data_IF_901008819749
#
_entry.id   IF_901008819749
#
_cell.length_a   1.000
_cell.length_b   1.000
_cell.length_c   1.000
_cell.angle_alpha   90.00
_cell.angle_beta   90.00
_cell.angle_gamma   90.00
#
_symmetry.space_group_name_H-M   'P 1'
#
loop_
_entity.id
_entity.type
_entity.pdbx_description
1 polymer ?
#
# COMPACT_ATOMS: atom_id res chain seq x y z
N UNK A 1 -40.54 25.61 19.02
CA UNK A 1 -40.11 24.15 19.11
C UNK A 1 -38.63 24.81 18.26
N UNK A 2 -37.49 24.13 18.93
CA UNK A 2 -36.01 24.74 19.68
C UNK A 2 -34.82 24.93 18.27
N UNK A 3 -34.86 26.33 17.97
CA UNK A 3 -33.85 26.47 17.06
C UNK A 3 -32.27 26.64 18.27
N UNK A 4 -31.71 25.55 17.90
CA UNK A 4 -29.96 26.18 19.36
C UNK A 4 -28.57 25.48 18.75
N UNK A 5 -28.10 26.63 18.43
CA UNK A 5 -26.68 26.73 18.78
C UNK A 5 -25.59 25.44 18.73
N UNK A 6 -24.65 25.39 17.87
CA UNK A 6 -23.67 24.77 17.62
C UNK A 6 -22.58 25.46 16.77
N UNK A 7 -21.98 26.24 17.58
CA UNK A 7 -20.99 27.13 17.44
C UNK A 7 -20.30 27.66 18.49
N UNK A 8 -19.18 27.85 19.11
CA UNK A 8 -18.51 27.69 20.06
C UNK A 8 -18.68 27.01 21.64
N UNK A 9 -17.65 25.86 21.53
CA UNK A 9 -16.76 26.70 22.96
C UNK A 9 -15.09 25.69 22.28
N UNK A 10 -14.51 26.57 22.39
CA UNK A 10 -13.03 25.89 22.43
C UNK A 10 -12.80 25.48 23.43
N UNK A 11 -11.47 24.30 23.33
CA UNK A 11 -10.00 24.08 24.01
C UNK A 11 -10.19 23.74 25.51
N UNK A 12 -10.21 22.65 25.65
CA UNK A 12 -9.84 21.86 26.62
C UNK A 12 -9.74 20.83 26.30
N UNK A 13 -8.18 19.73 26.73
CA UNK A 13 -7.56 19.52 27.76
C UNK A 13 -6.53 18.80 27.39
N UNK A 14 -5.07 19.10 26.79
CA UNK A 14 -3.68 18.02 26.74
C UNK A 14 -3.55 17.38 28.12
N UNK A 15 -3.15 16.29 27.45
CA UNK A 15 -2.09 14.91 27.88
C UNK A 15 -3.35 14.05 28.98
N UNK A 16 -2.50 12.59 28.06
CA UNK A 16 -2.42 11.64 29.55
C UNK A 16 -1.79 10.17 28.12
N UNK A 17 -0.40 10.60 27.84
CA UNK A 17 0.00 9.21 27.23
C UNK A 17 1.26 8.93 28.74
N UNK A 18 0.38 7.68 29.25
CA UNK A 18 0.70 7.00 30.04
C UNK A 18 1.95 6.09 29.55
N UNK A 19 3.50 6.77 30.10
CA UNK A 19 4.27 5.55 30.11
C UNK A 19 3.53 4.30 30.23
N UNK A 20 5.07 3.82 28.69
CA UNK A 20 5.50 1.87 29.31
C UNK A 20 6.89 2.53 29.91
N UNK A 21 7.61 2.50 30.80
CA UNK A 21 7.92 1.06 31.32
C UNK A 21 8.89 0.43 31.23
N UNK A 22 9.98 0.71 31.34
CA UNK A 22 11.23 -0.18 32.43
C UNK A 22 11.60 -1.28 31.67
N UNK A 23 12.39 -1.17 31.14
CA UNK A 23 13.58 -2.41 31.04
C UNK A 23 14.96 -1.93 31.59
N UNK A 24 15.06 -2.72 32.47
CA UNK A 24 16.25 -3.04 33.39
C UNK A 24 16.89 -3.40 32.95
N UNK A 25 18.01 -3.58 32.08
CA UNK A 25 19.11 -4.55 31.69
C UNK A 25 19.71 -4.70 32.62
N UNK A 26 19.85 -5.34 33.28
CA UNK A 26 20.55 -6.48 34.42
C UNK A 26 21.89 -6.53 33.99
N UNK A 27 22.79 -6.02 34.54
CA UNK A 27 24.16 -6.11 34.37
C UNK A 27 24.60 -6.98 34.55
N UNK A 28 24.80 -8.24 33.75
CA UNK A 28 24.66 -10.12 34.00
C UNK A 28 26.38 -10.10 34.22
N UNK A 29 26.69 -9.70 35.09
CA UNK A 29 28.15 -10.12 35.55
C UNK A 29 28.54 -11.06 36.07
N UNK A 30 28.89 -11.90 34.81
CA UNK A 30 28.94 -13.12 34.39
C UNK A 30 30.24 -13.13 34.70
N UNK A 31 31.02 -13.37 35.81
CA UNK A 31 32.79 -14.21 36.25
C UNK A 31 33.06 -15.41 34.62
N UNK A 32 33.36 -14.96 33.92
CA UNK A 32 34.01 -16.35 32.96
C UNK A 32 35.47 -16.30 32.81
N UNK A 33 36.03 -16.38 34.28
CA UNK A 33 37.57 -17.11 34.09
C UNK A 33 37.70 -18.47 33.28
N UNK A 34 38.02 -17.76 31.52
CA UNK A 34 38.69 -18.86 31.33
C UNK A 34 40.18 -18.31 30.36
N UNK A 35 41.26 -18.27 30.73
CA UNK A 35 42.04 -18.58 29.94
C UNK A 35 42.21 -19.22 28.73
N UNK A 36 42.40 -18.71 28.02
CA UNK A 36 42.70 -18.98 26.04
C UNK A 36 42.91 -17.76 25.33
N UNK A 37 44.44 -17.38 24.70
CA UNK A 37 44.69 -16.46 24.25
C UNK A 37 44.34 -16.21 22.56
N UNK A 38 44.00 -14.98 21.99
CA UNK A 38 44.41 -14.94 20.73
C UNK A 38 42.68 -15.14 19.63
N UNK A 39 42.40 -13.82 20.04
CA UNK A 39 41.59 -13.02 18.63
C UNK A 39 40.57 -11.88 18.78
N UNK A 40 41.86 -10.69 18.96
CA UNK A 40 40.90 -9.40 19.14
C UNK A 40 40.46 -8.88 17.66
N UNK A 41 39.25 -9.90 17.13
CA UNK A 41 38.76 -8.96 15.94
C UNK A 41 38.70 -7.62 16.82
N UNK A 42 39.08 -6.57 16.05
CA UNK A 42 38.27 -4.97 16.69
C UNK A 42 36.99 -5.26 15.71
N UNK A 43 36.01 -4.32 16.13
CA UNK A 43 35.28 -4.06 16.08
C UNK A 43 35.07 -2.55 14.70
N UNK A 44 35.82 -3.27 13.76
CA UNK A 44 35.94 -2.07 12.45
C UNK A 44 35.16 -1.67 12.03
N UNK A 45 34.01 -1.00 12.69
CA UNK A 45 32.52 -0.29 12.28
C UNK A 45 33.40 0.48 10.96
N UNK A 46 33.23 -0.16 9.75
CA UNK A 46 34.06 0.55 8.53
C UNK A 46 33.23 1.19 7.99
N UNK A 47 33.50 2.54 7.38
CA UNK A 47 33.08 3.66 6.52
C UNK A 47 32.39 3.10 5.21
N UNK A 48 32.62 2.12 4.59
CA UNK A 48 32.60 1.31 3.99
C UNK A 48 30.94 0.58 4.45
N UNK A 49 30.71 0.24 5.53
CA UNK A 49 29.46 0.00 5.74
C UNK A 49 27.79 0.89 5.84
N UNK A 50 28.87 2.26 6.35
CA UNK A 50 27.90 3.78 6.17
C UNK A 50 27.80 3.60 4.67
N UNK A 51 28.37 3.46 3.34
CA UNK A 51 28.09 4.08 2.33
C UNK A 51 26.84 2.85 1.80
N UNK A 52 27.11 1.13 2.15
CA UNK A 52 25.96 0.33 1.89
C UNK A 52 24.60 0.59 2.25
N UNK A 53 24.60 1.46 3.44
CA UNK A 53 22.91 1.75 3.52
C UNK A 53 22.63 2.68 2.84
N UNK A 54 22.71 3.24 1.56
CA UNK A 54 21.97 4.05 0.53
C UNK A 54 21.37 3.41 -0.29
N UNK A 55 21.79 1.92 -0.23
CA UNK A 55 20.50 1.80 -1.03
C UNK A 55 19.66 0.74 -0.65
N UNK A 56 18.70 0.89 0.28
CA UNK A 56 17.44 0.83 0.74
C UNK A 56 16.14 2.01 0.49
N UNK A 57 16.21 2.77 -0.50
CA UNK A 57 15.37 2.94 -0.91
C UNK A 57 14.76 1.91 -1.68
N UNK A 58 14.03 1.23 -1.02
CA UNK A 58 12.96 0.14 -2.06
C UNK A 58 12.48 1.45 -2.96
N UNK A 59 12.34 0.26 -3.96
CA UNK A 59 11.65 1.21 -5.15
C UNK A 59 10.32 0.98 -4.59
N UNK A 60 9.50 1.51 -4.78
CA UNK A 60 7.26 1.34 -4.72
C UNK A 60 7.71 0.48 -5.82
N UNK A 61 7.61 -0.88 -5.49
CA UNK A 61 7.13 -2.09 -6.61
C UNK A 61 5.83 -1.82 -6.35
N UNK A 62 5.11 -1.58 -7.52
CA UNK A 62 3.94 -1.50 -7.68
C UNK A 62 3.48 -3.43 -8.35
N UNK A 63 2.53 -3.94 -7.37
CA UNK A 63 2.48 -5.17 -7.72
C UNK A 63 1.52 -5.74 -9.19
N UNK A 64 2.76 -6.71 -9.69
CA UNK A 64 2.56 -7.21 -11.29
C UNK A 64 1.20 -7.60 -11.33
N UNK A 65 0.56 -8.48 -10.35
CA UNK A 65 -0.67 -8.89 -10.29
C UNK A 65 -1.89 -8.38 -10.45
N UNK A 66 -1.68 -7.28 -9.57
CA UNK A 66 -2.64 -6.40 -9.68
C UNK A 66 -2.68 -5.16 -10.68
N UNK A 67 -2.05 -5.53 -11.40
CA UNK A 67 -1.70 -4.05 -12.36
C UNK A 67 -2.07 -5.38 -13.70
N UNK A 68 -1.75 -6.54 -14.07
CA UNK A 68 -2.26 -6.97 -14.97
C UNK A 68 -3.66 -7.28 -15.05
N UNK A 69 -3.91 -7.69 -14.08
CA UNK A 69 -5.73 -8.36 -13.80
C UNK A 69 -6.61 -6.74 -13.69
N UNK A 70 -6.04 -5.53 -13.48
CA UNK A 70 -6.53 -4.49 -13.96
C UNK A 70 -6.32 -4.40 -15.58
N UNK A 71 -5.80 -4.62 -15.73
CA UNK A 71 -5.66 -4.52 -17.71
C UNK A 71 -6.88 -5.31 -18.61
N UNK A 72 -6.97 -6.80 -17.74
CA UNK A 72 -7.66 -7.99 -18.15
C UNK A 72 -9.06 -7.75 -18.17
N UNK A 73 -9.08 -6.93 -16.56
CA UNK A 73 -11.02 -6.92 -16.55
C UNK A 73 -11.08 -5.81 -17.16
N UNK A 74 -10.41 -4.75 -17.48
CA UNK A 74 -11.00 -3.41 -18.03
C UNK A 74 -10.00 -3.35 -19.48
N UNK A 75 -10.45 -4.46 -20.10
CA UNK A 75 -9.48 -4.68 -21.28
C UNK A 75 -10.75 -3.97 -22.69
N UNK A 76 -12.11 -4.11 -22.28
CA UNK A 76 -12.75 -3.20 -22.78
C UNK A 76 -12.99 -1.69 -23.30
N UNK A 77 -12.13 -1.02 -22.09
CA UNK A 77 -11.54 0.73 -22.26
C UNK A 77 -10.48 0.74 -22.71
N UNK A 78 -10.23 1.70 -23.83
CA UNK A 78 -9.19 2.42 -24.46
C UNK A 78 -8.13 2.71 -23.13
N UNK A 79 -7.06 2.50 -23.87
CA UNK A 79 -5.74 2.97 -22.75
C UNK A 79 -5.55 4.63 -23.00
N UNK A 80 -5.66 5.12 -22.06
CA UNK A 80 -5.07 7.20 -22.18
C UNK A 80 -3.66 7.14 -21.61
N UNK A 81 -3.49 6.81 -20.53
CA UNK A 81 -2.43 7.12 -20.01
C UNK A 81 -2.15 5.84 -19.28
N UNK A 82 -0.90 5.58 -19.24
CA UNK A 82 -0.13 4.68 -18.11
C UNK A 82 1.53 5.14 -17.10
N UNK A 83 1.39 5.20 -16.24
CA UNK A 83 2.46 5.43 -15.46
C UNK A 83 2.86 4.11 -14.50
N UNK A 84 4.03 3.37 -14.83
CA UNK A 84 4.28 2.09 -14.21
C UNK A 84 5.19 2.59 -12.51
N UNK A 85 5.54 3.53 -12.76
CA UNK A 85 6.36 4.00 -11.59
C UNK A 85 4.94 4.18 -9.91
N UNK A 86 4.24 5.13 -10.71
CA UNK A 86 3.36 6.00 -9.87
C UNK A 86 1.98 4.94 -9.83
N UNK A 87 1.85 3.84 -10.34
CA UNK A 87 1.01 3.13 -10.42
C UNK A 87 -0.35 3.77 -10.80
N UNK A 88 -0.41 4.46 -11.71
CA UNK A 88 -1.54 4.86 -12.66
C UNK A 88 -1.71 4.59 -13.72
N UNK A 89 -3.22 3.91 -13.99
CA UNK A 89 -3.52 3.68 -15.04
C UNK A 89 -4.87 4.44 -15.54
N UNK A 90 -5.19 5.71 -16.48
CA UNK A 90 -6.02 6.07 -17.29
C UNK A 90 -6.43 5.15 -18.58
N UNK A 91 -7.79 5.05 -18.13
CA UNK A 91 -8.99 4.59 -19.17
C UNK A 91 -10.08 5.61 -19.74
N UNK A 92 -9.98 5.49 -20.86
CA UNK A 92 -11.12 6.30 -21.78
C UNK A 92 -11.97 5.57 -21.66
N UNK A 93 -13.17 6.38 -21.98
CA UNK A 93 -14.30 5.96 -22.51
C UNK A 93 -15.00 4.41 -22.95
N UNK A 94 -15.45 3.56 -22.14
CA UNK A 94 -15.61 1.99 -22.90
C UNK A 94 -17.08 1.18 -22.59
N UNK A 95 -17.26 0.61 -23.33
CA UNK A 95 -18.72 0.00 -22.80
C UNK A 95 -18.04 -1.56 -22.32
N UNK A 96 -18.54 -1.75 -21.00
CA UNK A 96 -18.49 -3.25 -20.66
C UNK A 96 -19.57 -4.38 -21.03
N UNK A 97 -19.22 -5.49 -22.03
CA UNK A 97 -19.51 -6.54 -22.64
C UNK A 97 -21.18 -6.48 -21.86
N UNK A 98 -22.22 -6.54 -22.58
CA UNK A 98 -23.70 -6.44 -22.23
C UNK A 98 -23.96 -5.14 -21.66
N UNK A 99 -23.41 -4.65 -21.62
CA UNK A 99 -23.28 -2.98 -21.18
C UNK A 99 -24.11 -2.17 -22.31
N UNK A 100 -25.05 -0.82 -21.80
CA UNK A 100 -25.16 0.61 -22.78
C UNK A 100 -24.13 1.54 -22.21
N UNK A 101 -23.63 2.16 -21.28
CA UNK A 101 -23.10 3.07 -20.71
C UNK A 101 -21.81 3.14 -20.89
N UNK A 102 -21.39 4.39 -20.93
CA UNK A 102 -19.69 4.48 -21.37
C UNK A 102 -18.62 4.93 -20.00
N UNK A 103 -18.15 4.17 -19.69
CA UNK A 103 -17.45 4.45 -17.87
C UNK A 103 -16.05 4.74 -18.66
N UNK A 104 -15.44 5.83 -18.09
CA UNK A 104 -13.85 5.53 -18.14
C UNK A 104 -13.79 5.62 -16.27
N UNK A 105 -12.65 5.68 -16.56
CA UNK A 105 -11.40 4.91 -15.25
C UNK A 105 -10.39 5.18 -14.64
N UNK A 106 -10.08 5.53 -13.47
CA UNK A 106 -8.67 6.15 -13.24
C UNK A 106 -8.17 5.23 -12.50
N UNK A 107 -6.92 3.82 -12.27
CA UNK A 107 -6.78 3.14 -11.41
C UNK A 107 -5.34 3.57 -11.03
N UNK A 108 -5.37 3.40 -9.41
CA UNK A 108 -4.64 3.38 -8.30
C UNK A 108 -4.01 2.49 -7.79
N UNK A 109 -2.35 1.43 -8.25
CA UNK A 109 -1.99 0.53 -7.30
C UNK A 109 -1.01 1.56 -6.21
N UNK A 110 -1.43 1.25 -5.34
CA UNK A 110 -0.96 1.73 -4.20
C UNK A 110 0.23 0.94 -3.30
N UNK A 111 -0.09 -0.01 -3.02
CA UNK A 111 1.11 -1.19 -2.63
C UNK A 111 0.78 -2.57 -2.66
N UNK A 112 2.22 -3.10 -3.15
CA UNK A 112 3.05 -4.68 -3.38
C UNK A 112 1.45 -5.69 -2.84
N UNK A 113 0.89 -5.53 -1.97
CA UNK A 113 0.10 -6.47 -1.27
C UNK A 113 -1.03 -7.10 -1.69
N UNK A 114 -1.53 -8.37 -2.07
CA UNK A 114 -2.51 -8.28 -2.34
C UNK A 114 -3.68 -8.43 -2.05
N UNK A 115 -4.25 -6.93 -1.32
CA UNK A 115 -5.10 -7.01 -0.41
C UNK A 115 -6.00 -5.24 -0.78
N UNK A 116 -6.68 -5.29 0.31
CA UNK A 116 -8.41 -4.28 -0.40
C UNK A 116 -8.17 -3.16 -0.23
N UNK A 117 -6.35 -2.63 0.49
CA UNK A 117 -6.11 -1.29 0.79
C UNK A 117 -5.51 -1.10 -0.73
N UNK A 118 -5.08 -1.91 -1.30
CA UNK A 118 -3.60 -2.09 -2.58
C UNK A 118 -4.05 -1.79 -3.95
N UNK A 119 -5.30 -1.32 -4.08
CA UNK A 119 -6.08 -0.51 -4.97
C UNK A 119 -6.82 0.80 -5.14
N UNK A 120 -7.25 0.97 -6.01
CA UNK A 120 -8.21 2.04 -5.60
C UNK A 120 -8.60 2.52 -7.08
N UNK A 121 -10.10 2.59 -7.13
CA UNK A 121 -10.78 2.63 -8.57
C UNK A 121 -11.57 4.22 -8.38
N UNK A 122 -11.40 4.99 -9.49
CA UNK A 122 -12.68 6.09 -9.76
C UNK A 122 -12.97 5.80 -10.72
N UNK A 123 -14.51 5.65 -10.83
CA UNK A 123 -15.33 6.07 -12.23
C UNK A 123 -16.17 6.44 -12.50
N UNK A 124 -16.12 7.30 -13.96
CA UNK A 124 -17.36 8.15 -14.23
C UNK A 124 -18.20 7.77 -15.36
N UNK A 125 -19.23 8.12 -15.71
CA UNK A 125 -20.06 8.07 -17.09
C UNK A 125 -19.65 9.39 -17.24
N UNK A 126 -20.43 9.89 -18.48
CA UNK A 126 -21.19 11.01 -19.03
C UNK A 126 -21.70 11.73 -18.36
N UNK A 127 -22.52 11.19 -17.20
CA UNK A 127 -23.96 11.54 -16.50
C UNK A 127 -23.43 12.26 -14.89
N UNK A 128 -22.16 11.62 -14.71
CA UNK A 128 -21.39 12.11 -13.50
C UNK A 128 -20.78 10.70 -12.77
N UNK A 129 -20.28 10.80 -11.56
CA UNK A 129 -19.56 9.54 -10.97
C UNK A 129 -20.95 8.40 -10.69
N UNK A 130 -19.63 7.02 -10.79
CA UNK A 130 -20.01 5.55 -10.41
C UNK A 130 -20.77 5.56 -8.95
N UNK A 131 -21.67 4.81 -8.96
CA UNK A 131 -22.11 4.20 -7.23
C UNK A 131 -20.86 3.57 -6.84
N UNK A 132 -20.56 3.82 -5.43
CA UNK A 132 -19.59 3.47 -4.95
C UNK A 132 -19.51 1.76 -4.64
N UNK A 133 -20.71 1.28 -4.29
CA UNK A 133 -20.73 -0.21 -4.74
C UNK A 133 -20.46 -0.99 -5.82
N UNK A 134 -20.68 -0.51 -6.92
CA UNK A 134 -20.56 -0.53 -8.26
C UNK A 134 -18.86 -0.81 -8.16
N UNK A 135 -18.36 0.71 -7.93
CA UNK A 135 -16.41 0.83 -7.96
C UNK A 135 -16.01 -0.27 -7.07
N UNK A 136 -16.43 -0.71 -5.62
CA UNK A 136 -15.51 -1.95 -5.11
C UNK A 136 -16.21 -3.12 -5.37
N UNK A 137 -17.29 -3.60 -6.28
CA UNK A 137 -17.26 -4.78 -7.13
C UNK A 137 -16.35 -4.86 -8.16
N UNK A 138 -15.79 -3.58 -8.82
CA UNK A 138 -15.03 -4.09 -9.64
C UNK A 138 -13.36 -3.97 -9.07
N UNK A 139 -13.55 -3.75 -7.97
CA UNK A 139 -12.07 -3.57 -7.46
C UNK A 139 -11.89 -4.98 -6.94
N UNK A 140 -12.82 -5.79 -6.05
CA UNK A 140 -12.84 -6.85 -5.65
C UNK A 140 -12.86 -7.74 -7.27
N UNK A 141 -13.30 -7.47 -8.10
CA UNK A 141 -12.64 -8.15 -9.84
C UNK A 141 -11.44 -8.26 -10.32
N UNK A 142 -11.20 -7.14 -9.77
CA UNK A 142 -9.84 -6.99 -10.24
C UNK A 142 -8.64 -7.97 -9.33
N UNK A 143 -9.14 -7.24 -7.92
CA UNK A 143 -8.32 -8.53 -6.89
C UNK A 143 -8.40 -10.03 -6.74
N UNK A 144 -9.60 -10.46 -7.23
CA UNK A 144 -9.82 -11.95 -7.51
C UNK A 144 -9.34 -12.02 -8.48
N UNK A 145 -9.07 -11.45 -9.88
CA UNK A 145 -8.26 -11.84 -10.81
C UNK A 145 -7.16 -11.45 -10.76
N UNK A 146 -6.51 -10.86 -9.89
CA UNK A 146 -4.66 -10.89 -9.62
C UNK A 146 -4.27 -11.92 -8.84
N UNK A 147 -5.57 -12.49 -7.62
CA UNK A 147 -5.35 -13.93 -7.01
C UNK A 147 -5.07 -14.93 -8.04
N UNK A 148 -6.15 -15.55 -8.87
CA UNK A 148 -5.68 -16.42 -9.46
C UNK A 148 -4.62 -16.05 -10.75
N UNK A 149 -4.17 -15.01 -11.10
CA UNK A 149 -2.93 -15.11 -11.73
C UNK A 149 -1.40 -15.13 -10.88
N UNK A 150 -1.95 -15.07 -9.62
CA UNK A 150 -0.75 -15.27 -8.84
C UNK A 150 -0.76 -16.68 -8.39
N UNK A 151 -1.59 -17.43 -8.19
CA UNK A 151 -2.06 -19.04 -8.03
C UNK A 151 -1.51 -19.56 -9.15
N UNK A 152 -1.75 -18.67 -10.26
CA UNK A 152 -0.90 -19.46 -11.63
C UNK A 152 -0.08 -19.78 -12.20
N UNK A 153 0.60 -18.95 -11.64
CA UNK A 153 2.07 -18.62 -12.10
C UNK A 153 3.02 -19.10 -10.67
N UNK A 154 1.98 -20.49 -9.96
CA UNK A 154 3.19 -21.28 -8.58
C UNK A 154 3.62 -20.91 -7.49
N UNK A 155 3.28 -19.46 -7.48
CA UNK A 155 3.50 -19.15 -5.72
C UNK A 155 1.95 -19.26 -5.16
N UNK A 156 2.25 -20.15 -4.44
CA UNK A 156 0.93 -20.76 -3.88
C UNK A 156 1.48 -20.47 -2.24
#
# INVERSE_FOLDING_TARGET
MTKLKFTILSFLTILLIASCSSDSNTLDDNSYLSTLPAAESEDRETIWDAFNREATREPVKVNRYIWQAALDVLDFMPIETIDPFSGVIVKGFGVPPGGKIQYRATIYVIDPALEARSLRVSMQTKSGPVNAATMREIENAILSRARQMRKADGLS
#
